data_IF_080620795748
#
_entry.id   IF_080620795748
#
_cell.length_a   1.000
_cell.length_b   1.000
_cell.length_c   1.000
_cell.angle_alpha   90.00
_cell.angle_beta   90.00
_cell.angle_gamma   90.00
#
_symmetry.space_group_name_H-M   'P 1'
#
loop_
_entity.id
_entity.type
_entity.pdbx_description
1 polymer ?
#
# COMPACT_ATOMS: atom_id res chain seq x y z
N UNK A 1 -20.22 26.66 -7.56
CA UNK A 1 -19.43 25.74 -9.00
C UNK A 1 -18.48 24.74 -8.01
N UNK A 2 -18.79 23.34 -8.69
CA UNK A 2 -18.22 21.61 -8.46
C UNK A 2 -16.56 22.12 -8.33
N UNK A 3 -15.97 20.72 -7.38
CA UNK A 3 -14.61 20.66 -7.66
C UNK A 3 -14.61 19.58 -8.04
N UNK A 4 -13.72 19.00 -8.68
CA UNK A 4 -12.82 17.62 -9.21
C UNK A 4 -11.37 17.41 -8.37
N UNK A 5 -11.74 16.26 -7.57
CA UNK A 5 -10.21 15.57 -7.48
C UNK A 5 -9.98 14.43 -8.25
N UNK A 6 -8.56 14.40 -8.67
CA UNK A 6 -7.65 13.81 -9.57
C UNK A 6 -6.79 13.12 -8.24
N UNK A 7 -6.27 11.68 -8.28
CA UNK A 7 -5.61 11.02 -7.34
C UNK A 7 -4.79 10.46 -8.58
N UNK A 8 -3.10 10.47 -8.44
CA UNK A 8 -1.81 10.39 -9.18
C UNK A 8 -1.34 9.15 -8.13
N UNK A 9 -1.24 8.17 -8.83
CA UNK A 9 -0.19 7.15 -8.02
C UNK A 9 1.11 6.86 -8.70
N UNK A 10 2.07 6.74 -7.62
CA UNK A 10 3.83 7.10 -8.43
C UNK A 10 4.16 6.24 -7.79
N UNK A 11 4.64 4.91 -8.36
CA UNK A 11 5.23 4.06 -7.99
C UNK A 11 7.10 4.53 -7.83
N UNK A 12 7.13 4.48 -6.32
CA UNK A 12 9.16 4.90 -6.41
C UNK A 12 9.69 4.22 -4.89
N UNK A 13 10.57 3.78 -4.78
CA UNK A 13 11.55 3.95 -3.57
C UNK A 13 12.01 4.72 -2.86
N UNK A 14 12.01 4.66 -1.36
CA UNK A 14 12.67 5.56 -0.73
C UNK A 14 13.95 5.94 -0.79
N UNK A 15 13.88 7.51 -0.95
CA UNK A 15 15.05 8.22 -1.27
C UNK A 15 15.30 8.18 -2.90
N UNK A 16 14.58 8.24 -3.53
CA UNK A 16 15.06 8.15 -5.54
C UNK A 16 14.45 9.16 -5.52
N UNK A 17 14.55 9.84 -7.12
CA UNK A 17 14.32 10.91 -7.15
C UNK A 17 12.69 11.42 -7.00
N UNK A 18 12.06 10.61 -7.12
CA UNK A 18 10.58 10.57 -7.53
C UNK A 18 10.15 10.35 -6.13
N UNK A 19 10.68 9.74 -5.25
CA UNK A 19 10.29 9.88 -3.78
C UNK A 19 10.73 11.41 -3.03
N UNK A 20 11.80 11.74 -2.94
CA UNK A 20 12.98 12.68 -2.85
C UNK A 20 12.12 14.04 -3.65
N UNK A 21 11.80 14.10 -5.01
CA UNK A 21 10.94 15.31 -5.34
C UNK A 21 10.03 16.10 -4.44
N UNK A 22 10.36 17.27 -4.40
CA UNK A 22 9.20 18.87 -4.25
C UNK A 22 8.06 18.17 -4.63
N UNK A 23 6.73 18.52 -3.59
CA UNK A 23 5.52 18.41 -4.15
C UNK A 23 5.16 19.53 -5.12
N UNK A 24 5.52 20.54 -5.26
CA UNK A 24 4.91 21.34 -6.48
C UNK A 24 5.72 20.70 -7.82
N UNK A 25 6.62 20.18 -7.87
CA UNK A 25 7.68 19.49 -8.93
C UNK A 25 6.47 18.13 -9.35
N UNK A 26 6.59 17.50 -8.08
CA UNK A 26 5.28 16.40 -8.46
C UNK A 26 4.15 16.79 -9.14
N UNK A 27 3.41 17.93 -8.52
CA UNK A 27 1.82 18.21 -9.24
C UNK A 27 2.45 18.37 -10.44
N UNK A 28 3.18 19.04 -10.72
CA UNK A 28 2.98 19.64 -12.53
C UNK A 28 3.39 18.22 -13.32
N UNK A 29 4.17 17.44 -12.84
CA UNK A 29 4.51 16.39 -13.64
C UNK A 29 3.26 15.57 -13.94
N UNK A 30 2.52 15.29 -13.19
CA UNK A 30 0.87 14.54 -13.03
C UNK A 30 0.03 15.51 -13.82
N UNK A 31 0.00 16.83 -13.86
CA UNK A 31 -0.48 17.99 -14.51
C UNK A 31 -0.17 18.06 -15.92
N UNK A 32 1.34 17.66 -16.27
CA UNK A 32 1.84 17.74 -17.76
C UNK A 32 1.32 16.28 -18.33
N UNK A 33 1.59 15.17 -17.30
CA UNK A 33 0.96 13.76 -17.90
C UNK A 33 -0.58 13.78 -18.23
N UNK A 34 -1.49 14.64 -17.17
CA UNK A 34 -3.08 14.59 -17.56
C UNK A 34 -3.42 15.57 -18.75
N UNK A 35 -2.43 16.84 -19.24
CA UNK A 35 -2.29 17.23 -20.22
C UNK A 35 -2.53 16.68 -21.69
N UNK A 36 -1.73 15.55 -21.70
CA UNK A 36 -2.06 14.40 -23.01
C UNK A 36 -3.10 14.03 -23.77
N UNK A 37 -3.80 13.94 -22.25
CA UNK A 37 -5.17 13.49 -22.42
C UNK A 37 -6.67 14.32 -21.98
N UNK A 38 -6.04 15.37 -21.58
CA UNK A 38 -7.27 16.80 -21.93
C UNK A 38 -6.34 18.18 -21.77
N UNK A 39 -6.26 18.76 -23.09
CA UNK A 39 -5.16 19.40 -23.28
C UNK A 39 -6.21 20.81 -22.80
N UNK A 40 -5.31 21.82 -21.81
CA UNK A 40 -5.88 23.32 -20.98
C UNK A 40 -6.49 22.38 -19.46
N UNK A 41 -6.29 21.47 -19.79
CA UNK A 41 -6.00 21.09 -17.98
C UNK A 41 -5.07 21.84 -16.77
N UNK A 42 -4.81 22.69 -17.56
CA UNK A 42 -3.36 23.64 -16.19
C UNK A 42 -4.34 24.79 -15.93
N UNK A 43 -5.57 25.10 -16.56
CA UNK A 43 -6.53 26.51 -16.34
C UNK A 43 -7.42 26.14 -15.41
N UNK A 44 -7.44 24.93 -15.17
CA UNK A 44 -8.58 24.48 -13.79
C UNK A 44 -7.87 24.47 -12.89
N UNK A 45 -6.73 23.86 -12.87
CA UNK A 45 -5.34 23.55 -11.46
C UNK A 45 -5.97 25.00 -10.51
N UNK A 46 -6.28 23.88 -9.68
CA UNK A 46 -6.31 24.95 -8.30
C UNK A 46 -5.92 24.56 -7.11
N UNK A 47 -4.81 23.51 -7.28
CA UNK A 47 -3.98 23.45 -5.78
C UNK A 47 -3.85 21.34 -6.16
N UNK A 48 -2.37 21.13 -5.18
CA UNK A 48 -2.56 19.77 -4.83
C UNK A 48 -2.20 19.42 -3.19
N UNK A 49 -2.53 18.17 -3.62
CA UNK A 49 -1.74 17.33 -1.79
C UNK A 49 -0.96 16.15 -1.66
N UNK A 50 0.48 16.15 -1.96
CA UNK A 50 1.21 15.01 -1.59
C UNK A 50 1.04 14.11 -0.39
N UNK A 51 1.51 13.07 -0.80
CA UNK A 51 1.14 12.06 0.37
C UNK A 51 2.58 10.96 -0.18
N UNK A 52 3.02 10.68 0.95
CA UNK A 52 4.23 9.72 0.21
C UNK A 52 4.07 8.31 1.28
N UNK A 53 3.92 7.04 0.91
CA UNK A 53 3.55 5.82 1.55
C UNK A 53 5.26 5.21 1.89
N UNK A 54 6.30 5.15 2.69
CA UNK A 54 7.29 4.70 2.29
C UNK A 54 6.97 2.67 2.36
N UNK A 55 5.95 2.23 3.01
CA UNK A 55 5.75 1.31 2.95
C UNK A 55 4.28 0.88 2.36
N UNK A 56 3.82 0.54 1.34
CA UNK A 56 2.35 0.89 0.03
C UNK A 56 1.84 -0.88 0.24
N UNK A 57 2.91 -1.26 -0.34
CA UNK A 57 2.26 -2.91 -1.07
C UNK A 57 3.90 -4.04 -0.36
N UNK A 58 3.78 -4.50 -0.31
CA UNK A 58 4.48 -5.89 -0.08
C UNK A 58 4.79 -6.08 -1.68
N UNK A 59 6.43 -5.97 -1.88
CA UNK A 59 6.43 -6.19 -3.43
C UNK A 59 7.36 -7.58 -3.33
N UNK A 60 6.95 -8.70 -4.45
CA UNK A 60 7.44 -9.85 -4.22
C UNK A 60 9.13 -10.15 -5.77
N UNK A 61 9.51 -9.97 -4.83
CA UNK A 61 11.00 -9.86 -5.39
C UNK A 61 11.56 -11.92 -5.11
N UNK A 62 11.89 -12.16 -6.06
CA UNK A 62 12.03 -13.74 -5.97
C UNK A 62 13.48 -14.46 -4.98
N UNK A 63 13.96 -13.46 -4.61
CA UNK A 63 14.97 -13.25 -3.89
C UNK A 63 14.63 -13.59 -2.30
N UNK A 64 13.44 -12.82 -2.35
CA UNK A 64 12.76 -13.27 -0.96
C UNK A 64 12.01 -14.28 -0.47
N UNK A 65 11.77 -14.63 -1.51
CA UNK A 65 10.55 -15.87 -1.87
C UNK A 65 10.72 -17.00 -0.36
N UNK A 66 12.07 -17.41 -0.20
CA UNK A 66 12.13 -18.40 0.68
C UNK A 66 12.02 -17.85 2.13
N UNK A 67 12.18 -16.66 2.40
CA UNK A 67 11.99 -15.91 3.60
C UNK A 67 10.54 -15.71 4.00
N UNK A 68 10.00 -15.22 2.65
CA UNK A 68 8.18 -15.14 2.88
C UNK A 68 7.94 -16.23 3.23
N UNK A 69 7.96 -17.57 2.87
CA UNK A 69 7.58 -18.62 2.86
C UNK A 69 7.80 -18.89 4.26
N UNK A 70 8.94 -19.22 4.92
CA UNK A 70 9.52 -19.38 6.27
C UNK A 70 8.32 -18.53 7.31
N UNK A 71 8.29 -17.38 6.84
CA UNK A 71 7.67 -16.13 7.77
C UNK A 71 5.57 -16.83 7.68
N UNK A 72 5.58 -17.17 6.35
CA UNK A 72 3.68 -17.48 6.15
C UNK A 72 3.26 -18.63 7.20
N UNK A 73 4.74 -19.37 7.50
CA UNK A 73 4.14 -20.65 8.56
C UNK A 73 3.98 -19.96 9.99
N UNK A 74 5.14 -18.71 10.25
CA UNK A 74 4.77 -18.19 11.25
C UNK A 74 6.03 -17.43 11.74
N UNK A 75 5.73 -16.73 12.70
CA UNK A 75 6.86 -15.46 13.24
C UNK A 75 8.20 -16.15 13.50
N UNK A 76 8.07 -17.53 14.55
CA UNK A 76 9.02 -17.81 15.41
C UNK A 76 8.54 -17.72 16.74
N UNK A 77 7.81 -16.55 17.41
CA UNK A 77 7.52 -16.18 18.57
C UNK A 77 6.10 -16.85 18.96
N UNK A 78 5.93 -17.87 20.12
CA UNK A 78 4.91 -18.09 20.84
C UNK A 78 4.01 -17.10 20.93
N UNK A 79 2.79 -17.06 20.43
CA UNK A 79 1.65 -16.21 21.17
C UNK A 79 1.80 -15.00 19.67
N UNK A 80 2.89 -14.61 19.14
CA UNK A 80 2.74 -13.42 18.11
C UNK A 80 2.28 -14.25 17.17
N UNK A 81 1.14 -13.55 16.68
CA UNK A 81 0.46 -13.59 15.12
C UNK A 81 0.58 -12.23 14.17
N UNK A 82 0.91 -12.33 13.20
CA UNK A 82 1.36 -11.29 12.02
C UNK A 82 -0.05 -11.49 11.06
N UNK A 83 -0.73 -10.63 10.60
CA UNK A 83 -2.22 -10.64 10.43
C UNK A 83 -1.95 -8.96 9.01
N UNK A 84 -2.61 -8.86 8.22
CA UNK A 84 -3.20 -8.04 7.31
C UNK A 84 -1.84 -8.09 5.95
N UNK A 85 -2.05 -6.92 4.86
CA UNK A 85 -1.24 -7.16 3.56
C UNK A 85 0.20 -6.93 3.95
N UNK A 86 0.59 -6.30 4.99
CA UNK A 86 2.25 -6.30 5.34
C UNK A 86 2.57 -7.44 6.47
N UNK A 87 1.77 -7.66 7.46
CA UNK A 87 2.05 -8.65 8.53
C UNK A 87 2.01 -9.83 8.07
N UNK A 88 1.18 -10.44 6.99
CA UNK A 88 1.35 -11.50 6.11
C UNK A 88 2.38 -11.61 4.91
N UNK A 89 2.83 -10.63 4.47
CA UNK A 89 3.42 -10.00 3.25
C UNK A 89 2.49 -10.57 2.08
N UNK A 90 1.09 -10.21 1.93
CA UNK A 90 0.73 -10.67 0.82
C UNK A 90 -0.10 -9.27 0.17
N UNK A 91 -0.26 -9.37 -1.05
CA UNK A 91 -0.59 -8.76 -2.16
C UNK A 91 -2.62 -8.79 -1.68
N UNK A 92 -3.19 -7.78 -0.70
CA UNK A 92 -4.31 -8.38 -0.85
C UNK A 92 -5.36 -6.91 -0.11
N UNK A 93 -6.43 -7.25 -0.48
CA UNK A 93 -7.31 -6.16 -0.48
C UNK A 93 -7.82 -5.76 0.97
N UNK A 94 -8.85 -4.54 1.32
CA UNK A 94 -9.08 -4.28 2.67
C UNK A 94 -10.53 -5.62 3.17
N UNK A 95 -10.81 -5.41 2.51
CA UNK A 95 -12.10 -6.54 2.66
C UNK A 95 -11.42 -8.38 2.64
N UNK A 96 -9.87 -8.70 1.99
CA UNK A 96 -9.74 -9.70 2.35
C UNK A 96 -8.73 -9.62 4.24
N UNK A 97 -8.54 -8.96 4.15
CA UNK A 97 -7.77 -8.72 5.69
C UNK A 97 -8.91 -8.50 6.73
N UNK A 98 -10.32 -8.33 6.67
CA UNK A 98 -10.64 -8.24 7.75
C UNK A 98 -11.45 -9.66 8.22
N UNK A 99 -11.91 -10.26 7.25
CA UNK A 99 -12.28 -11.83 6.61
C UNK A 99 -11.01 -12.51 7.44
N UNK A 100 -10.21 -12.82 7.02
CA UNK A 100 -9.35 -13.70 7.47
C UNK A 100 -8.27 -12.91 8.63
N UNK A 101 -8.73 -12.04 9.64
CA UNK A 101 -8.80 -11.80 10.61
C UNK A 101 -9.30 -12.53 11.76
N UNK A 102 -10.64 -12.10 11.39
CA UNK A 102 -11.56 -13.01 11.92
C UNK A 102 -11.47 -14.24 11.82
N UNK A 103 -11.21 -15.27 10.90
CA UNK A 103 -11.00 -16.46 10.70
C UNK A 103 -9.93 -17.04 11.94
N UNK A 104 -8.78 -15.84 11.77
CA UNK A 104 -7.48 -16.15 12.03
C UNK A 104 -7.92 -16.36 14.05
N UNK A 105 -8.60 -15.03 14.05
CA UNK A 105 -8.94 -14.76 15.87
C UNK A 105 -9.94 -16.22 16.33
N UNK A 106 -10.80 -16.43 15.55
CA UNK A 106 -12.17 -17.58 15.63
C UNK A 106 -11.23 -18.98 15.97
N UNK A 107 -10.45 -19.17 15.04
CA UNK A 107 -9.01 -20.75 15.45
C UNK A 107 -8.36 -20.75 16.61
N UNK A 108 -8.15 -19.55 16.80
CA UNK A 108 -7.24 -19.26 18.04
C UNK A 108 -7.81 -19.14 19.53
N UNK A 109 -9.19 -18.74 19.34
CA UNK A 109 -9.99 -18.67 20.37
C UNK A 109 -10.53 -20.24 20.58
N UNK A 110 -10.81 -20.96 19.78
CA UNK A 110 -10.95 -22.75 19.36
C UNK A 110 -10.11 -23.11 20.18
N UNK A 111 -8.58 -23.12 19.75
CA UNK A 111 -7.65 -23.74 19.95
C UNK A 111 -7.14 -23.51 21.61
N UNK A 112 -7.93 -22.68 22.20
CA UNK A 112 -7.65 -22.40 23.21
C UNK A 112 -8.38 -23.06 24.06
N UNK A 113 -9.69 -23.14 23.67
CA UNK A 113 -11.31 -23.63 24.71
C UNK A 113 -10.96 -25.75 24.63
N UNK A 114 -10.26 -26.09 23.44
CA UNK A 114 -10.33 -27.60 23.61
C UNK A 114 -9.04 -27.92 24.38
N UNK A 115 -9.46 -28.43 25.46
CA UNK A 115 -9.01 -29.34 26.63
C UNK A 115 -7.67 -30.07 26.23
#
# INVERSE_FOLDING_TARGET
AGKTLITCDIGCQVGDETWTMDDETLARRCLDGLASLYPGVHAYYSGSRVMRTPVAYPVYHIDYEPARRCFAAGTGVAGLYSIGRNGEFAHILMEDIYWRTLKKMNELVAARRSP
#
